data_IF_106815194581
#
_entry.id   IF_106815194581
#
_cell.length_a   1.000
_cell.length_b   1.000
_cell.length_c   1.000
_cell.angle_alpha   90.00
_cell.angle_beta   90.00
_cell.angle_gamma   90.00
#
_symmetry.space_group_name_H-M   'P 1'
#
loop_
_entity.id
_entity.type
_entity.pdbx_description
1 polymer ?
#
# COMPACT_ATOMS: atom_id res chain seq x y z
N UNK A 1 -5.39 0.00 -11.89
CA UNK A 1 -6.64 -0.71 -12.41
C UNK A 1 -7.60 -0.14 -11.08
N UNK A 2 -7.88 -0.96 -10.35
CA UNK A 2 -9.19 0.01 -9.20
C UNK A 2 -9.51 1.30 -9.20
N UNK A 3 -8.16 1.77 -8.43
CA UNK A 3 -8.62 3.45 -8.61
C UNK A 3 -9.18 3.41 -9.81
N UNK A 4 -8.46 3.79 -10.94
CA UNK A 4 -8.90 4.05 -11.96
C UNK A 4 -10.38 3.84 -12.47
N UNK A 5 -10.91 2.64 -12.26
CA UNK A 5 -12.21 2.59 -12.68
C UNK A 5 -13.04 2.60 -11.63
N UNK A 6 -12.80 3.03 -9.99
CA UNK A 6 -13.66 3.19 -9.37
C UNK A 6 -13.54 5.26 -9.38
N UNK A 7 -12.71 5.82 -9.85
CA UNK A 7 -12.58 6.83 -10.48
C UNK A 7 -13.69 7.27 -11.99
N UNK A 8 -13.29 6.48 -12.78
CA UNK A 8 -14.18 6.60 -14.04
C UNK A 8 -15.83 6.01 -13.26
N UNK A 9 -16.21 5.44 -12.57
CA UNK A 9 -17.32 4.95 -11.83
C UNK A 9 -17.72 6.27 -11.11
N UNK A 10 -17.29 7.39 -10.67
CA UNK A 10 -17.59 8.51 -9.85
C UNK A 10 -17.65 8.49 -8.32
N UNK A 11 -16.51 7.92 -7.74
CA UNK A 11 -15.76 7.93 -6.84
C UNK A 11 -15.53 9.57 -6.55
N UNK A 12 -15.39 10.08 -5.59
CA UNK A 12 -15.33 11.10 -4.79
C UNK A 12 -13.46 11.56 -4.35
N UNK A 13 -13.17 10.23 -3.82
CA UNK A 13 -11.84 10.36 -3.14
C UNK A 13 -11.07 9.16 -3.44
N UNK A 14 -9.69 8.73 -3.58
CA UNK A 14 -9.40 8.17 -3.36
C UNK A 14 -7.25 8.15 -2.59
N UNK A 15 -7.20 6.97 -1.69
CA UNK A 15 -5.93 6.76 -0.79
C UNK A 15 -4.80 6.55 -1.89
N UNK A 16 -3.62 7.46 -1.84
CA UNK A 16 -2.49 6.75 -2.57
C UNK A 16 -1.18 7.34 -1.67
N UNK A 17 0.03 6.70 -1.85
CA UNK A 17 1.22 6.86 -1.03
C UNK A 17 2.01 7.72 -1.77
N UNK A 18 2.84 8.82 -1.69
CA UNK A 18 4.35 9.18 -2.03
C UNK A 18 4.77 7.57 -3.14
N UNK A 19 5.25 7.95 -4.23
CA UNK A 19 5.95 6.98 -5.44
C UNK A 19 6.89 6.16 -4.25
N UNK A 20 8.12 6.58 -3.99
CA UNK A 20 8.65 6.53 -3.09
C UNK A 20 8.61 5.35 -1.71
N UNK A 21 7.40 5.69 -1.45
CA UNK A 21 6.58 4.76 -0.78
C UNK A 21 5.60 3.81 -0.60
N UNK A 22 5.23 3.61 -2.26
CA UNK A 22 4.24 3.46 -2.54
C UNK A 22 4.45 1.98 -2.94
N UNK A 23 3.34 1.01 -3.46
CA UNK A 23 3.62 -0.46 -4.03
C UNK A 23 3.87 -1.28 -3.19
N UNK A 24 3.92 -2.32 -3.69
CA UNK A 24 4.00 -4.10 -3.28
C UNK A 24 2.67 -4.19 -1.77
N UNK A 25 2.85 -3.82 -0.58
CA UNK A 25 2.02 -3.72 0.55
C UNK A 25 1.23 -2.67 1.11
N UNK A 26 1.45 -1.88 -0.06
CA UNK A 26 0.86 -0.22 0.49
C UNK A 26 -0.11 0.13 -0.63
N UNK A 27 -0.21 1.16 -1.04
CA UNK A 27 -1.25 1.60 -2.03
C UNK A 27 -0.80 1.60 -2.94
N UNK A 28 -1.19 2.28 -3.99
CA UNK A 28 -0.86 2.89 -5.69
C UNK A 28 0.07 4.24 -5.42
N UNK A 29 0.48 4.52 -6.28
CA UNK A 29 1.64 5.51 -6.22
C UNK A 29 0.97 6.89 -6.53
N UNK A 30 1.09 7.85 -6.16
CA UNK A 30 0.11 9.42 -6.20
C UNK A 30 0.76 9.67 -7.32
N UNK A 31 1.80 10.14 -7.71
CA UNK A 31 2.35 10.79 -8.91
C UNK A 31 1.69 10.10 -10.41
N UNK A 32 1.99 8.51 -10.25
CA UNK A 32 1.33 8.05 -11.27
C UNK A 32 -0.44 8.19 -11.73
N UNK A 33 -0.78 8.28 -10.36
CA UNK A 33 -2.71 8.38 -10.65
C UNK A 33 -2.48 9.92 -11.00
N UNK A 34 -1.70 10.80 -10.55
CA UNK A 34 -2.26 11.69 -10.93
C UNK A 34 -1.72 12.24 -12.10
N UNK A 35 -0.40 11.60 -13.21
CA UNK A 35 -0.12 12.05 -14.09
C UNK A 35 -1.16 10.97 -15.35
N UNK A 36 -1.88 9.79 -14.73
CA UNK A 36 -3.10 9.17 -15.50
C UNK A 36 -4.15 10.33 -15.68
N UNK A 37 -4.42 10.99 -14.96
CA UNK A 37 -5.64 11.81 -14.88
C UNK A 37 -5.58 13.33 -15.44
N UNK A 38 -4.21 13.48 -15.71
CA UNK A 38 -3.89 15.14 -16.37
C UNK A 38 -4.18 15.35 -17.49
N UNK A 39 -5.10 16.42 -17.31
CA UNK A 39 -5.72 17.26 -18.83
C UNK A 39 -7.49 16.17 -18.83
N UNK A 40 -7.90 15.40 -18.14
CA UNK A 40 -9.13 14.24 -18.15
C UNK A 40 -10.06 15.44 -17.33
N UNK A 41 -11.25 14.76 -17.44
CA UNK A 41 -12.69 15.29 -16.60
C UNK A 41 -12.36 14.90 -15.12
N UNK A 42 -10.85 13.99 -14.64
CA UNK A 42 -10.76 13.49 -13.33
C UNK A 42 -9.24 14.45 -13.23
N UNK A 43 -8.67 15.46 -13.31
CA UNK A 43 -7.71 16.08 -13.18
C UNK A 43 -7.56 16.41 -11.81
N UNK A 44 -6.90 16.22 -11.43
CA UNK A 44 -6.38 16.58 -9.51
C UNK A 44 -6.29 17.87 -9.24
N UNK A 45 -5.58 18.75 -10.19
CA UNK A 45 -4.23 19.88 -10.18
C UNK A 45 -3.34 19.78 -9.41
N UNK A 46 -3.10 18.77 -9.06
CA UNK A 46 -2.05 18.35 -8.21
C UNK A 46 -0.49 18.38 -8.72
N UNK A 47 0.47 19.45 -8.18
CA UNK A 47 1.77 19.64 -8.90
C UNK A 47 2.45 18.54 -8.79
N UNK A 48 3.01 18.04 -10.28
CA UNK A 48 3.72 16.58 -10.32
C UNK A 48 5.10 16.75 -9.72
N UNK A 49 5.76 17.80 -10.08
CA UNK A 49 6.85 18.29 -9.50
C UNK A 49 7.37 18.78 -8.10
N UNK A 50 6.27 19.22 -7.01
CA UNK A 50 6.35 19.60 -5.72
C UNK A 50 6.30 17.71 -5.25
N UNK A 51 5.51 16.86 -5.92
CA UNK A 51 4.98 15.78 -5.34
C UNK A 51 6.40 14.51 -5.86
N UNK A 52 7.06 15.29 -6.74
CA UNK A 52 8.47 14.43 -7.05
C UNK A 52 9.65 14.65 -5.79
N UNK A 53 9.38 16.08 -6.05
CA UNK A 53 10.22 16.27 -4.38
C UNK A 53 10.13 15.93 -3.02
N UNK A 54 8.96 15.25 -2.77
CA UNK A 54 8.68 14.90 -1.52
C UNK A 54 8.91 13.12 -1.49
N UNK A 55 9.43 12.96 -3.07
CA UNK A 55 9.04 11.50 -3.19
C UNK A 55 10.58 10.86 -3.29
N UNK A 56 11.63 11.95 -3.62
CA UNK A 56 12.69 12.15 -3.08
C UNK A 56 13.09 12.28 -2.24
N UNK A 57 12.67 13.32 -1.40
CA UNK A 57 13.24 13.67 0.03
C UNK A 57 12.77 11.82 1.00
N UNK A 58 11.49 11.24 0.90
CA UNK A 58 11.32 9.97 1.59
C UNK A 58 12.14 8.58 1.18
N UNK A 59 12.28 8.82 -0.38
CA UNK A 59 13.56 7.85 -0.88
C UNK A 59 14.33 7.89 -0.08
N UNK A 60 15.22 9.09 0.76
CA UNK A 60 16.24 8.77 1.42
C UNK A 60 16.06 8.34 2.98
N UNK A 61 14.46 9.04 3.56
CA UNK A 61 14.13 8.96 4.54
C UNK A 61 13.74 7.27 4.84
N UNK A 62 13.42 6.43 3.22
CA UNK A 62 13.31 5.07 3.39
C UNK A 62 14.19 4.40 3.93
N UNK A 63 15.21 4.80 3.55
CA UNK A 63 16.76 4.18 3.82
C UNK A 63 16.94 3.91 5.14
N UNK A 64 16.82 4.55 6.30
CA UNK A 64 16.71 4.24 7.70
C UNK A 64 16.70 3.68 8.12
N UNK A 65 15.36 2.91 8.02
CA UNK A 65 14.18 1.98 7.74
C UNK A 65 14.34 0.47 6.95
N UNK A 66 15.45 0.29 6.47
CA UNK A 66 15.78 -1.08 5.46
C UNK A 66 15.99 -2.30 6.31
N UNK A 67 15.75 -2.03 7.67
CA UNK A 67 15.96 -3.22 8.53
C UNK A 67 14.47 -3.92 9.30
N UNK A 68 13.48 -3.10 8.77
CA UNK A 68 12.11 -3.34 8.82
C UNK A 68 11.04 -3.80 7.42
N UNK A 69 12.02 -3.80 5.57
CA UNK A 69 11.44 -3.93 4.88
C UNK A 69 11.28 -5.10 4.70
N UNK A 70 9.29 -5.63 4.39
CA UNK A 70 9.24 -6.89 3.55
C UNK A 70 10.44 -7.76 2.31
N UNK A 71 9.98 -9.01 2.31
CA UNK A 71 11.02 -9.42 1.19
C UNK A 71 10.28 -9.63 -0.18
N UNK A 72 8.79 -9.26 0.03
CA UNK A 72 8.05 -9.13 -1.25
C UNK A 72 8.70 -8.14 -2.52
N UNK A 73 9.02 -8.45 -3.72
CA UNK A 73 9.23 -8.09 -5.01
C UNK A 73 7.70 -8.14 -6.05
N UNK A 74 7.39 -7.04 -6.14
CA UNK A 74 6.65 -6.84 -7.19
C UNK A 74 4.77 -6.79 -6.83
N UNK A 75 4.13 -7.91 -6.98
CA UNK A 75 2.90 -8.41 -7.13
C UNK A 75 2.49 -10.01 -6.40
N UNK A 76 2.26 -10.03 -5.60
CA UNK A 76 2.02 -11.70 -5.14
C UNK A 76 0.41 -12.14 -5.49
N UNK A 77 0.35 -12.76 -6.06
CA UNK A 77 -0.81 -12.86 -6.91
C UNK A 77 -1.54 -14.38 -5.94
N UNK A 78 -0.98 -15.03 -5.43
CA UNK A 78 -1.33 -15.78 -4.43
C UNK A 78 -2.52 -15.32 -2.83
N UNK A 79 -2.54 -13.48 -3.24
CA UNK A 79 -3.41 -12.99 -2.44
C UNK A 79 -4.90 -12.99 -3.10
N UNK A 80 -4.79 -13.18 -4.49
CA UNK A 80 -5.99 -12.98 -4.98
C UNK A 80 -7.19 -14.45 -4.61
N UNK A 81 -6.14 -15.49 -4.26
CA UNK A 81 -6.76 -17.06 -4.23
C UNK A 81 -7.22 -17.18 -3.07
N UNK A 82 -5.99 -16.35 -1.69
CA UNK A 82 -6.31 -16.86 -0.36
C UNK A 82 -6.82 -15.49 -0.02
N UNK A 83 -7.27 -14.31 -0.13
CA UNK A 83 -7.95 -13.28 -0.24
C UNK A 83 -7.45 -12.95 1.58
N UNK A 84 -6.17 -13.53 1.52
CA UNK A 84 -5.15 -12.71 2.69
C UNK A 84 -5.34 -11.04 3.35
N UNK A 85 -6.00 -10.65 4.27
CA UNK A 85 -5.31 -9.23 4.03
C UNK A 85 -3.37 -8.51 3.83
N UNK A 86 -3.40 -7.39 2.98
CA UNK A 86 -1.73 -7.54 2.86
C UNK A 86 -0.72 -7.50 4.29
N UNK A 87 -1.62 -6.85 5.21
CA UNK A 87 -1.09 -6.50 6.78
C UNK A 87 -0.29 -8.41 7.27
N UNK A 88 -1.43 -8.98 6.96
CA UNK A 88 -1.27 -10.02 7.49
C UNK A 88 -0.56 -11.10 6.67
N UNK A 89 0.40 -11.19 5.79
CA UNK A 89 1.03 -11.89 4.89
C UNK A 89 2.34 -11.50 5.29
N UNK A 90 2.60 -10.53 6.00
CA UNK A 90 4.04 -9.90 7.25
C UNK A 90 4.17 -10.11 8.33
N UNK A 91 3.50 -10.41 9.13
CA UNK A 91 2.84 -10.73 10.26
C UNK A 91 3.68 -12.10 10.28
N UNK A 92 4.56 -11.79 11.06
CA UNK A 92 5.11 -13.95 11.33
C UNK A 92 3.99 -14.35 12.17
N UNK A 93 3.11 -15.60 11.58
CA UNK A 93 2.15 -16.43 12.00
C UNK A 93 3.22 -16.72 13.39
N UNK A 94 2.64 -16.03 14.73
CA UNK A 94 3.02 -16.87 16.36
C UNK A 94 2.15 -17.98 15.84
N UNK A 95 3.47 -19.13 16.40
CA UNK A 95 2.41 -20.40 16.55
C UNK A 95 0.77 -20.20 17.60
N UNK A 96 0.25 -20.05 17.39
CA UNK A 96 -1.01 -20.73 18.40
C UNK A 96 -1.15 -21.69 19.11
N UNK A 97 -0.26 -21.38 20.40
CA UNK A 97 -0.12 -21.86 21.83
C UNK A 97 0.05 -20.12 22.58
N UNK A 98 -1.43 -20.47 22.77
CA UNK A 98 -1.99 -19.74 24.25
C UNK A 98 -3.53 -19.85 24.27
N UNK A 99 -4.36 -20.74 24.06
CA UNK A 99 -5.79 -20.84 24.20
C UNK A 99 -6.42 -21.89 24.94
N UNK A 100 -4.99 -23.20 24.98
CA UNK A 100 -5.63 -24.30 25.84
C UNK A 100 -4.40 -24.54 26.66
N UNK A 101 -4.79 -24.13 28.34
CA UNK A 101 -4.67 -24.47 29.90
C UNK A 101 -5.52 -22.50 30.20
N UNK A 102 -6.62 -23.49 30.85
CA UNK A 102 -7.61 -23.07 31.94
C UNK A 102 -7.26 -24.46 32.81
N UNK A 103 -6.88 -24.34 33.93
CA UNK A 103 -7.64 -25.98 34.18
C UNK A 103 -8.22 -25.57 35.27
N UNK A 104 -9.14 -26.72 35.14
CA UNK A 104 -10.37 -26.60 35.76
C UNK A 104 -9.87 -26.83 36.73
N UNK A 105 -10.35 -26.44 38.00
CA UNK A 105 -10.44 -26.27 39.20
C UNK A 105 -11.85 -26.19 39.57
N UNK A 106 -12.48 -26.91 39.97
CA UNK A 106 -12.68 -27.77 41.61
C UNK A 106 -13.44 -26.88 42.42
#
# INVERSE_FOLDING_TARGET
MALLKAIEAGVDGVDTAISSMSATYGHPATEALVATLAGTPYDTGLNIHRLESIAAYFREVRKKYHAFEGQLKGTDSRILVAQVPGGMLHQPRKPAEAAERRPQSG
#
